data_IF_532869353700
#
_entry.id   IF_532869353700
#
_cell.length_a   1.000
_cell.length_b   1.000
_cell.length_c   1.000
_cell.angle_alpha   90.00
_cell.angle_beta   90.00
_cell.angle_gamma   90.00
#
_symmetry.space_group_name_H-M   'P 1'
#
loop_
_entity.id
_entity.type
_entity.pdbx_description
1 polymer ?
#
# COMPACT_ATOMS: atom_id res chain seq x y z
N UNK A 1 3.46 -7.69 18.12
CA UNK A 1 3.71 -8.48 16.90
C UNK A 1 3.00 -8.22 16.02
N UNK A 2 3.39 -7.82 14.49
CA UNK A 2 2.18 -7.02 13.64
C UNK A 2 2.46 -7.63 12.81
N UNK A 3 1.38 -8.56 12.05
CA UNK A 3 2.06 -9.04 10.64
C UNK A 3 0.89 -8.22 9.73
N UNK A 4 1.60 -7.81 8.70
CA UNK A 4 1.36 -7.11 7.22
C UNK A 4 0.69 -8.28 6.37
N UNK A 5 -0.01 -8.37 5.80
CA UNK A 5 -0.53 -9.13 4.90
C UNK A 5 -0.70 -8.26 3.41
N UNK A 6 -0.24 -8.05 2.56
CA UNK A 6 -0.52 -7.19 1.68
C UNK A 6 0.18 -7.68 0.24
N UNK A 7 -0.49 -7.78 -0.92
CA UNK A 7 -0.39 -8.15 -2.51
C UNK A 7 -0.66 -9.53 -2.55
N UNK A 8 -1.63 -9.73 -3.32
CA UNK A 8 -1.83 -10.39 -4.71
C UNK A 8 -1.73 -12.23 -4.45
N UNK A 9 -1.61 -13.24 -5.70
CA UNK A 9 -1.35 -14.48 -5.19
C UNK A 9 -0.50 -15.01 -4.52
N UNK A 10 0.72 -13.99 -4.33
CA UNK A 10 1.61 -14.63 -2.80
C UNK A 10 1.31 -14.75 -1.84
N UNK A 11 0.02 -13.65 -1.46
CA UNK A 11 -0.33 -13.84 0.31
C UNK A 11 -1.53 -14.85 0.17
N UNK A 12 -2.44 -15.54 -0.83
CA UNK A 12 -2.98 -17.04 -0.64
C UNK A 12 -1.81 -18.13 0.16
N UNK A 13 -1.42 -18.01 -0.26
CA UNK A 13 0.11 -19.17 0.15
C UNK A 13 0.54 -18.74 1.91
N UNK A 14 0.56 -17.88 1.73
CA UNK A 14 1.11 -17.21 2.90
C UNK A 14 0.24 -17.48 4.32
N UNK A 15 -1.20 -17.29 3.87
CA UNK A 15 -2.31 -17.39 4.99
C UNK A 15 -2.19 -19.11 6.05
N UNK A 16 -1.83 -19.82 5.46
CA UNK A 16 -1.51 -21.25 6.67
C UNK A 16 -0.44 -20.97 7.02
N UNK A 17 0.47 -20.16 6.58
CA UNK A 17 1.88 -20.26 7.60
C UNK A 17 1.96 -19.44 8.79
N UNK A 18 1.07 -18.10 8.87
CA UNK A 18 0.62 -17.04 9.14
C UNK A 18 -0.21 -17.59 10.38
N UNK A 19 -1.40 -17.98 9.94
CA UNK A 19 -2.45 -18.75 11.17
C UNK A 19 -1.36 -19.89 11.91
N UNK A 20 -0.31 -20.89 11.30
CA UNK A 20 0.15 -21.86 11.79
C UNK A 20 1.64 -20.89 13.06
N UNK A 21 1.70 -20.06 12.28
CA UNK A 21 2.25 -18.69 13.54
C UNK A 21 1.76 -18.46 14.60
N UNK A 22 0.77 -17.65 14.40
CA UNK A 22 -0.21 -17.30 15.38
C UNK A 22 -0.28 -18.24 16.72
N UNK A 23 -0.82 -19.58 15.94
CA UNK A 23 -1.02 -20.77 17.01
C UNK A 23 -0.03 -20.83 18.07
N UNK A 24 1.72 -21.15 17.21
CA UNK A 24 2.81 -21.37 17.70
C UNK A 24 2.89 -20.35 18.83
N UNK A 25 3.32 -18.99 17.90
CA UNK A 25 3.88 -18.13 19.06
C UNK A 25 3.11 -18.36 20.50
N UNK A 26 1.81 -17.87 20.39
CA UNK A 26 0.71 -17.96 21.84
C UNK A 26 1.28 -18.66 22.92
N UNK A 27 1.51 -20.57 22.04
CA UNK A 27 2.35 -21.48 23.03
C UNK A 27 3.30 -21.04 23.07
N UNK A 28 4.16 -20.54 22.91
CA UNK A 28 5.57 -20.03 23.19
C UNK A 28 5.99 -18.87 24.23
N UNK A 29 5.39 -17.87 23.04
CA UNK A 29 5.03 -16.22 24.69
C UNK A 29 3.28 -15.94 24.93
N UNK A 30 2.80 -17.02 25.70
CA UNK A 30 1.19 -16.39 26.31
C UNK A 30 1.31 -15.07 26.13
N UNK A 31 2.20 -14.13 26.63
CA UNK A 31 1.64 -12.77 26.99
C UNK A 31 1.96 -11.93 25.91
N UNK A 32 1.96 -12.77 24.45
CA UNK A 32 2.23 -11.41 23.65
C UNK A 32 0.99 -11.43 22.66
N UNK A 33 1.09 -9.59 22.72
CA UNK A 33 0.16 -9.55 21.78
C UNK A 33 0.19 -9.23 20.09
N UNK A 34 -0.62 -10.29 19.50
CA UNK A 34 -1.11 -10.50 18.10
C UNK A 34 -1.83 -9.29 17.56
N UNK A 35 -1.26 -8.56 16.67
CA UNK A 35 -2.56 -7.76 15.74
C UNK A 35 -1.96 -8.34 14.36
N UNK A 36 -3.32 -8.28 13.65
CA UNK A 36 -3.26 -8.56 11.94
C UNK A 36 -3.35 -7.76 11.14
N UNK A 37 -3.43 -7.01 10.16
CA UNK A 37 -4.18 -6.31 8.98
C UNK A 37 -3.31 -7.09 7.79
N UNK A 38 -4.38 -5.56 6.84
CA UNK A 38 -4.24 -5.68 5.42
C UNK A 38 -5.58 -6.19 4.84
N UNK A 39 -6.03 -6.57 3.54
CA UNK A 39 -7.33 -6.35 3.02
C UNK A 39 -7.83 -8.19 3.30
N UNK A 40 -6.88 -9.08 3.88
CA UNK A 40 -7.56 -10.54 3.82
C UNK A 40 -8.25 -10.96 5.27
N UNK A 41 -8.20 -9.88 6.32
CA UNK A 41 -8.21 -9.91 7.79
C UNK A 41 -9.32 -8.43 7.68
N UNK A 42 -9.62 -8.15 7.54
CA UNK A 42 -10.20 -6.75 7.42
C UNK A 42 -11.72 -6.58 6.90
N UNK A 43 -12.05 -7.31 5.71
CA UNK A 43 -13.75 -7.54 5.74
C UNK A 43 -14.17 -8.18 6.56
N UNK A 44 -13.53 -9.43 6.83
CA UNK A 44 -14.72 -10.49 7.85
C UNK A 44 -14.04 -10.57 9.37
N UNK A 45 -13.02 -9.53 9.90
CA UNK A 45 -12.16 -9.16 10.88
C UNK A 45 -13.34 -10.25 12.15
N UNK A 46 -14.62 -9.88 11.92
CA UNK A 46 -15.01 -10.66 13.35
C UNK A 46 -15.12 -12.13 13.23
N UNK A 47 -15.34 -12.83 12.13
CA UNK A 47 -15.04 -14.42 12.10
C UNK A 47 -13.83 -14.31 12.21
N UNK A 48 -13.15 -13.93 11.45
CA UNK A 48 -11.32 -13.93 11.81
C UNK A 48 -11.07 -14.16 13.20
N UNK A 49 -11.64 -13.23 13.67
CA UNK A 49 -11.16 -12.78 15.49
C UNK A 49 -11.45 -14.39 16.35
N UNK A 50 -13.04 -14.59 15.69
CA UNK A 50 -13.85 -15.71 15.89
C UNK A 50 -12.84 -16.96 16.06
N UNK A 51 -12.26 -17.43 15.32
CA UNK A 51 -11.40 -18.57 14.77
C UNK A 51 -10.25 -18.36 15.38
N UNK A 52 -9.79 -17.43 15.58
CA UNK A 52 -8.41 -17.10 16.04
C UNK A 52 -8.37 -16.62 17.01
N UNK A 53 -8.75 -17.11 18.18
CA UNK A 53 -8.98 -16.66 19.43
C UNK A 53 -7.69 -16.34 20.33
N UNK A 54 -6.55 -16.45 19.43
CA UNK A 54 -4.96 -16.19 20.30
C UNK A 54 -4.88 -14.53 19.53
N UNK A 55 -5.55 -14.69 18.77
CA UNK A 55 -5.22 -12.81 17.56
C UNK A 55 -5.70 -11.88 19.72
N UNK A 56 -5.06 -10.78 19.39
CA UNK A 56 -5.74 -9.56 20.02
C UNK A 56 -6.40 -9.32 19.53
N UNK A 57 -6.13 -8.49 17.75
CA UNK A 57 -7.12 -7.57 17.19
C UNK A 57 -6.66 -7.59 16.24
N UNK A 58 -7.43 -6.85 15.05
CA UNK A 58 -7.02 -6.48 13.46
C UNK A 58 -7.21 -5.25 13.20
N UNK A 59 -6.40 -4.50 12.46
CA UNK A 59 -6.52 -3.16 12.07
C UNK A 59 -7.20 -3.10 10.96
N UNK A 60 -8.39 -2.26 10.68
CA UNK A 60 -8.80 -2.45 9.72
C UNK A 60 -8.68 -1.50 9.27
N UNK A 61 -8.71 -1.43 7.46
CA UNK A 61 -8.59 -0.49 6.15
C UNK A 61 -7.21 0.00 6.42
N UNK A 62 -7.06 1.40 6.32
CA UNK A 62 -5.41 1.70 6.14
C UNK A 62 -4.89 1.44 7.42
N UNK A 63 -3.89 1.70 7.44
CA UNK A 63 -2.93 0.81 8.87
C UNK A 63 -1.92 1.65 9.67
N UNK A 64 -1.46 3.16 9.07
CA UNK A 64 -0.60 3.90 9.40
C UNK A 64 -1.35 4.49 10.45
N UNK A 65 -2.28 5.25 10.30
CA UNK A 65 -2.54 6.35 11.68
C UNK A 65 -2.95 5.05 12.50
N UNK A 66 -3.92 4.33 12.04
CA UNK A 66 -4.01 2.98 13.51
C UNK A 66 -2.78 2.36 14.13
N UNK A 67 -2.00 1.76 13.08
CA UNK A 67 -0.61 1.49 14.33
C UNK A 67 0.14 2.19 14.90
N UNK A 68 0.06 3.73 14.56
CA UNK A 68 0.86 4.84 15.28
C UNK A 68 -0.17 4.70 16.65
N UNK A 69 -1.34 4.77 16.94
CA UNK A 69 -2.10 5.31 18.20
C UNK A 69 -1.71 3.77 18.48
N UNK A 70 -1.87 2.78 17.93
CA UNK A 70 -1.61 1.44 18.65
C UNK A 70 -0.28 1.38 19.69
N UNK A 71 0.73 1.50 18.65
CA UNK A 71 1.87 2.13 19.14
C UNK A 71 2.37 2.49 20.34
N UNK A 72 1.20 3.79 20.03
CA UNK A 72 1.66 4.75 21.35
C UNK A 72 0.62 3.87 22.59
N UNK A 73 0.01 3.41 22.39
CA UNK A 73 -0.95 2.76 23.39
C UNK A 73 0.02 2.30 24.33
N UNK A 74 0.71 1.55 23.37
CA UNK A 74 1.47 -0.02 24.23
C UNK A 74 2.80 0.91 24.83
N UNK A 75 3.18 1.72 24.49
CA UNK A 75 4.54 2.84 24.70
C UNK A 75 4.05 3.83 26.13
N UNK A 76 2.39 4.09 25.91
CA UNK A 76 2.20 5.01 27.48
C UNK A 76 1.88 3.52 28.45
N UNK A 77 2.22 2.70 28.48
CA UNK A 77 1.73 1.55 29.30
C UNK A 77 0.11 1.57 30.24
N UNK A 78 -0.67 2.27 28.93
CA UNK A 78 -1.91 2.15 29.03
C UNK A 78 -2.37 0.90 28.94
N UNK A 79 -3.39 0.38 29.47
CA UNK A 79 -3.92 -1.12 29.49
C UNK A 79 -4.87 -1.31 29.38
N UNK A 80 -6.12 -2.23 29.10
CA UNK A 80 -7.15 -2.37 29.15
C UNK A 80 -8.41 -2.34 27.56
N UNK A 81 -9.09 -2.96 28.03
CA UNK A 81 -9.68 -3.26 26.44
C UNK A 81 -10.56 -1.86 26.63
N UNK A 82 -10.87 -1.27 27.37
CA UNK A 82 -11.56 0.27 27.33
C UNK A 82 -10.65 1.31 26.72
N UNK A 83 -9.35 1.41 26.59
CA UNK A 83 -8.55 2.34 26.23
C UNK A 83 -8.28 1.63 24.64
N UNK A 84 -8.44 0.61 24.07
CA UNK A 84 -8.41 0.24 22.94
C UNK A 84 -9.67 0.74 21.63
N UNK A 85 -10.48 0.51 22.86
CA UNK A 85 -11.79 1.07 22.26
C UNK A 85 -12.48 2.16 21.44
N UNK A 86 -11.00 3.34 22.16
CA UNK A 86 -10.79 4.69 21.48
C UNK A 86 -10.49 4.52 20.67
N UNK A 87 -9.47 3.38 19.74
CA UNK A 87 -8.76 3.64 18.70
C UNK A 87 -9.61 3.56 17.62
N UNK A 88 -9.64 4.05 16.87
CA UNK A 88 -10.18 3.87 15.42
C UNK A 88 -9.79 2.92 14.13
N UNK A 89 -10.90 2.11 14.09
CA UNK A 89 -10.41 1.38 12.60
C UNK A 89 -9.66 -0.23 13.50
N UNK A 90 -10.21 -0.86 14.62
CA UNK A 90 -9.85 -2.07 15.26
C UNK A 90 -10.78 -2.87 15.26
N UNK A 91 -10.42 -4.44 15.07
CA UNK A 91 -11.74 -5.15 15.64
C UNK A 91 -10.77 -5.80 16.98
N UNK A 92 -11.57 -5.73 18.02
CA UNK A 92 -10.82 -6.04 19.21
C UNK A 92 -12.09 -7.13 20.12
N UNK A 93 -11.34 -7.37 21.43
CA UNK A 93 -12.37 -7.95 22.14
C UNK A 93 -12.68 -7.21 23.07
N UNK A 94 -13.61 -6.89 23.60
CA UNK A 94 -13.93 -6.64 24.83
C UNK A 94 -15.62 -7.00 25.55
N UNK A 95 -15.89 -7.76 26.79
CA UNK A 95 -16.24 -8.08 28.14
C UNK A 95 -16.38 -9.87 26.85
N UNK A 96 -15.70 -10.52 26.62
CA UNK A 96 -15.46 -11.47 25.66
C UNK A 96 -16.42 -11.96 24.15
N UNK A 97 -16.94 -10.52 23.94
CA UNK A 97 -17.17 -10.07 22.69
C UNK A 97 -16.26 -9.50 21.66
N UNK A 98 -16.63 -9.92 20.02
CA UNK A 98 -15.77 -8.96 19.12
C UNK A 98 -16.46 -7.73 19.01
N UNK A 99 -16.26 -6.94 18.87
CA UNK A 99 -15.98 -5.04 18.92
C UNK A 99 -16.01 -4.84 17.63
N UNK A 100 -15.88 -3.86 16.71
CA UNK A 100 -15.45 -2.80 15.67
C UNK A 100 -15.66 -1.59 16.19
N UNK A 101 -14.41 -1.11 16.61
CA UNK A 101 -14.41 0.41 16.72
C UNK A 101 -14.54 1.07 15.93
N UNK A 102 -14.91 2.81 15.74
CA UNK A 102 -15.47 3.31 14.26
C UNK A 102 -14.32 3.60 13.23
N UNK A 103 -15.37 3.51 12.10
CA UNK A 103 -14.12 3.48 11.30
C UNK A 103 -13.19 5.12 11.04
N UNK A 104 -12.27 4.65 10.56
CA UNK A 104 -11.20 5.47 10.31
C UNK A 104 -11.52 6.55 9.19
N UNK A 105 -10.90 7.64 9.09
CA UNK A 105 -10.89 8.48 7.82
C UNK A 105 -9.90 8.31 7.32
N UNK A 106 -10.11 8.24 5.87
CA UNK A 106 -9.27 7.91 4.56
C UNK A 106 -7.82 8.92 5.07
N UNK A 107 -6.49 8.41 5.20
CA UNK A 107 -5.49 9.09 5.23
C UNK A 107 -4.80 9.73 3.83
N UNK A 108 -4.70 11.39 4.55
CA UNK A 108 -3.53 12.44 3.63
C UNK A 108 -2.16 11.75 3.20
N UNK A 109 -2.53 11.58 1.95
CA UNK A 109 -1.09 10.27 1.40
C UNK A 109 0.25 11.71 2.11
N UNK A 110 -0.08 13.04 1.99
CA UNK A 110 0.95 14.06 2.29
C UNK A 110 1.58 13.95 3.48
N UNK A 111 0.82 13.51 4.24
CA UNK A 111 1.58 13.42 5.99
C UNK A 111 2.23 12.37 5.79
N UNK A 112 2.24 11.31 4.98
CA UNK A 112 2.98 10.18 5.01
C UNK A 112 4.53 10.44 5.11
N UNK A 113 5.57 10.28 6.02
CA UNK A 113 6.94 10.53 6.34
C UNK A 113 7.33 9.44 5.19
N UNK A 114 8.09 9.82 4.27
CA UNK A 114 9.65 9.68 3.53
C UNK A 114 10.18 8.77 4.46
N UNK A 115 10.43 7.43 3.95
CA UNK A 115 10.96 6.33 4.54
C UNK A 115 12.91 6.13 4.14
N UNK A 116 12.82 6.43 3.19
CA UNK A 116 14.18 6.15 2.61
C UNK A 116 15.04 6.90 2.72
N UNK A 117 15.36 7.21 4.30
CA UNK A 117 16.70 8.52 4.92
C UNK A 117 17.88 7.77 4.98
N UNK A 118 18.02 6.64 4.75
CA UNK A 118 19.15 5.55 4.82
C UNK A 118 18.96 4.83 3.76
N UNK A 119 19.42 4.73 2.69
CA UNK A 119 19.81 3.51 1.64
C UNK A 119 20.61 2.61 1.26
N UNK A 120 21.69 2.90 2.89
CA UNK A 120 22.51 1.50 2.91
C UNK A 120 21.47 0.32 3.37
N UNK A 121 20.61 0.72 3.94
CA UNK A 121 19.40 -0.81 4.54
C UNK A 121 18.67 -1.69 3.13
N UNK A 122 18.72 -0.45 1.75
CA UNK A 122 17.86 -1.09 0.71
C UNK A 122 18.86 -1.46 -0.73
N UNK A 123 20.29 -1.34 -0.26
CA UNK A 123 21.05 -1.87 -1.57
C UNK A 123 21.01 -3.30 -1.58
N UNK A 124 20.92 -3.18 -3.25
CA UNK A 124 20.20 -4.20 -4.17
C UNK A 124 18.47 -4.65 -4.26
N UNK A 125 17.80 -3.48 -3.75
CA UNK A 125 16.28 -3.98 -3.20
C UNK A 125 15.37 -2.67 -4.53
N UNK A 126 14.97 -3.10 -4.82
CA UNK A 126 13.57 -2.04 -5.45
C UNK A 126 12.85 -1.45 -5.00
N UNK A 127 13.13 0.04 -4.73
CA UNK A 127 12.76 0.81 -3.72
C UNK A 127 10.97 1.12 -3.99
N UNK A 128 10.01 0.99 -3.33
CA UNK A 128 8.91 0.80 -3.73
C UNK A 128 8.31 2.66 -3.43
N UNK A 129 7.29 3.24 -4.29
CA UNK A 129 6.53 4.77 -3.66
C UNK A 129 5.36 4.48 -4.35
N UNK A 130 4.73 5.51 -3.53
CA UNK A 130 3.59 6.01 -3.57
C UNK A 130 2.94 7.06 -3.85
N UNK A 131 2.81 7.94 -4.91
CA UNK A 131 2.08 9.06 -5.16
C UNK A 131 0.67 9.10 -5.57
N UNK A 132 -0.28 8.03 -5.27
CA UNK A 132 -1.53 8.40 -5.06
C UNK A 132 -2.21 6.23 -4.59
N UNK A 133 -3.29 6.68 -3.91
CA UNK A 133 -3.88 5.42 -3.61
C UNK A 133 -5.38 5.52 -4.24
N UNK A 134 -5.81 4.20 -4.23
CA UNK A 134 -7.50 4.49 -5.03
C UNK A 134 -7.24 3.66 -6.13
N UNK A 135 -8.22 3.53 -7.17
CA UNK A 135 -8.15 2.85 -8.72
C UNK A 135 -9.43 3.62 -8.75
N UNK A 136 -10.11 4.37 -9.81
CA UNK A 136 -11.10 4.46 -10.26
C UNK A 136 -11.85 3.58 -11.26
N UNK A 137 -11.32 2.58 -11.14
CA UNK A 137 -11.88 1.39 -12.15
C UNK A 137 -12.60 0.56 -11.40
N UNK A 138 -14.12 -0.41 -11.49
CA UNK A 138 -14.56 -1.35 -11.10
C UNK A 138 -14.48 -2.97 -11.23
N UNK A 139 -12.87 -3.18 -11.52
CA UNK A 139 -12.83 -4.42 -12.31
C UNK A 139 -13.25 -5.81 -11.07
N UNK A 140 -14.33 -6.46 -11.30
CA UNK A 140 -14.61 -7.43 -10.32
C UNK A 140 -13.89 -8.62 -9.65
N UNK A 141 -12.75 -8.55 -10.43
CA UNK A 141 -12.00 -9.39 -9.92
C UNK A 141 -10.90 -8.94 -9.16
N UNK A 142 -10.68 -7.90 -9.12
CA UNK A 142 -9.75 -6.40 -8.24
C UNK A 142 -9.83 -6.27 -7.03
N UNK A 143 -9.17 -6.41 -6.13
CA UNK A 143 -9.50 -6.08 -4.60
C UNK A 143 -9.36 -3.98 -4.55
N UNK A 144 -8.09 -3.53 -5.24
CA UNK A 144 -8.32 -1.99 -5.79
C UNK A 144 -10.13 -1.74 -5.80
N UNK A 145 -10.75 -2.28 -6.54
CA UNK A 145 -11.83 -2.12 -6.74
C UNK A 145 -12.90 -1.11 -5.86
N UNK A 146 -12.36 -1.77 -4.19
CA UNK A 146 -13.17 -1.15 -3.33
C UNK A 146 -13.04 0.12 -3.25
N UNK A 147 -11.37 0.71 -2.92
CA UNK A 147 -11.22 2.29 -3.15
C UNK A 147 -11.57 2.95 -4.01
N UNK A 148 -12.23 3.25 -4.48
CA UNK A 148 -12.65 4.10 -5.67
C UNK A 148 -12.58 5.51 -5.78
N UNK A 149 -12.21 6.05 -4.41
CA UNK A 149 -11.84 7.66 -4.58
C UNK A 149 -10.20 7.56 -4.40
N UNK A 150 -9.72 7.69 -5.86
CA UNK A 150 -7.96 8.25 -6.00
C UNK A 150 -8.05 9.70 -5.00
N UNK A 151 -7.11 9.18 -4.15
CA UNK A 151 -6.53 10.41 -3.34
C UNK A 151 -4.72 10.57 -4.13
N UNK A 152 -4.62 12.02 -4.16
CA UNK A 152 -2.97 12.53 -4.77
C UNK A 152 -2.39 12.91 -3.43
N UNK A 153 -1.08 12.53 -3.69
CA UNK A 153 0.18 13.05 -2.70
C UNK A 153 0.48 14.53 -3.14
N UNK A 154 0.64 15.30 -2.33
CA UNK A 154 0.96 16.78 -2.82
C UNK A 154 2.50 16.85 -3.69
N UNK A 155 2.33 17.08 -4.73
CA UNK A 155 3.37 17.52 -6.34
C UNK A 155 4.48 17.69 -5.53
N UNK A 156 4.15 18.81 -4.63
CA UNK A 156 6.14 19.52 -4.08
C UNK A 156 6.81 18.47 -3.02
N UNK A 157 5.74 17.53 -2.52
CA UNK A 157 6.29 16.54 -1.43
C UNK A 157 7.02 15.29 -2.91
N UNK A 158 6.08 14.90 -3.81
CA UNK A 158 6.44 14.06 -5.12
C UNK A 158 8.00 14.01 -5.08
N UNK A 159 7.57 15.69 -6.01
CA UNK A 159 8.96 16.07 -6.50
C UNK A 159 10.35 16.14 -5.81
N UNK A 160 10.28 16.52 -4.74
CA UNK A 160 11.02 16.62 -3.63
C UNK A 160 11.74 15.03 -3.24
N UNK A 161 11.15 14.46 -3.33
CA UNK A 161 11.02 13.09 -2.96
C UNK A 161 12.00 12.56 -3.78
N UNK A 162 11.63 12.43 -5.15
CA UNK A 162 12.06 11.74 -6.40
C UNK A 162 13.11 12.37 -6.71
N UNK A 163 13.65 14.00 -6.56
CA UNK A 163 14.94 14.26 -6.06
C UNK A 163 16.16 13.85 -5.56
N UNK A 164 15.34 13.52 -4.22
CA UNK A 164 16.77 12.50 -3.54
C UNK A 164 16.51 10.74 -4.14
N UNK A 165 15.73 10.42 -4.92
CA UNK A 165 16.04 9.05 -5.64
C UNK A 165 17.35 9.28 -7.00
N UNK A 166 16.99 10.53 -7.37
CA UNK A 166 17.93 11.03 -8.44
C UNK A 166 18.97 11.44 -7.80
N UNK A 167 18.98 11.85 -7.18
CA UNK A 167 20.56 12.78 -6.17
C UNK A 167 21.60 11.56 -6.12
N UNK A 168 20.30 10.36 -5.38
CA UNK A 168 21.24 9.34 -4.68
C UNK A 168 21.33 8.05 -5.83
N UNK A 169 21.42 8.23 -7.17
CA UNK A 169 21.68 7.31 -8.15
C UNK A 169 20.88 5.96 -8.10
N UNK A 170 19.60 5.83 -7.38
CA UNK A 170 18.64 4.75 -7.10
C UNK A 170 18.67 3.84 -8.42
N UNK A 171 18.89 2.82 -8.58
CA UNK A 171 18.86 2.19 -9.72
C UNK A 171 17.45 1.78 -10.23
N UNK A 172 16.85 1.34 -9.36
CA UNK A 172 14.90 1.34 -9.71
C UNK A 172 14.33 1.75 -8.44
N UNK A 173 13.17 2.77 -9.20
CA UNK A 173 12.02 3.02 -8.12
C UNK A 173 10.71 2.62 -8.89
N UNK A 174 10.20 1.48 -7.73
CA UNK A 174 8.64 1.06 -8.58
C UNK A 174 7.81 1.76 -8.28
N UNK A 175 6.81 2.57 -8.22
CA UNK A 175 5.79 3.24 -8.03
C UNK A 175 4.40 2.01 -7.56
N UNK A 176 3.75 2.42 -6.98
CA UNK A 176 2.75 1.06 -6.44
C UNK A 176 1.72 1.77 -6.69
N UNK A 177 1.20 2.81 -7.14
CA UNK A 177 -0.05 2.99 -7.77
C UNK A 177 -0.98 2.30 -8.68
N UNK A 178 -2.26 2.17 -8.56
CA UNK A 178 -2.72 0.82 -9.14
C UNK A 178 -3.43 1.32 -10.46
N UNK A 179 -3.01 2.56 -10.94
CA UNK A 179 -3.57 3.32 -12.06
C UNK A 179 -2.71 4.61 -12.07
N UNK A 180 -1.51 4.52 -11.96
CA UNK A 180 -0.65 5.74 -12.60
C UNK A 180 -1.04 6.72 -12.91
N UNK A 181 -1.71 6.62 -14.20
CA UNK A 181 -1.98 7.87 -15.13
C UNK A 181 -3.66 7.83 -15.39
N UNK A 182 -4.12 7.22 -14.12
CA UNK A 182 -5.62 7.60 -13.89
C UNK A 182 -6.18 8.80 -13.55
N UNK A 183 -5.34 9.74 -13.23
CA UNK A 183 -5.02 11.61 -13.06
C UNK A 183 -4.20 12.28 -14.18
N UNK A 184 -4.51 12.26 -15.41
CA UNK A 184 -3.39 12.83 -16.60
C UNK A 184 -2.75 13.97 -15.46
N UNK A 185 -3.31 15.12 -15.24
CA UNK A 185 -2.23 16.18 -14.69
C UNK A 185 -1.37 15.67 -13.96
N UNK A 186 -1.94 14.74 -12.74
CA UNK A 186 -0.80 14.32 -12.06
C UNK A 186 0.45 13.75 -12.49
N UNK A 187 -0.06 13.03 -13.72
CA UNK A 187 1.12 11.92 -14.10
C UNK A 187 2.10 12.47 -14.82
N UNK A 188 1.63 13.45 -15.90
CA UNK A 188 2.09 14.69 -16.71
C UNK A 188 3.02 15.25 -16.10
N UNK A 189 2.67 16.03 -14.86
CA UNK A 189 3.39 16.77 -14.26
C UNK A 189 4.85 15.85 -13.61
N UNK A 190 4.75 14.56 -12.55
CA UNK A 190 5.82 13.51 -12.69
C UNK A 190 6.54 13.48 -13.71
N UNK A 191 5.85 13.30 -14.61
CA UNK A 191 6.84 13.12 -16.19
C UNK A 191 7.95 13.53 -16.74
N UNK A 192 7.15 14.99 -16.45
CA UNK A 192 8.27 15.91 -16.56
C UNK A 192 9.11 16.19 -15.96
N UNK A 193 8.37 16.09 -14.85
CA UNK A 193 9.80 16.34 -13.78
C UNK A 193 10.96 15.39 -14.23
N UNK A 194 10.62 14.60 -13.94
CA UNK A 194 11.23 13.17 -13.91
C UNK A 194 12.66 13.30 -15.74
N UNK A 195 11.94 14.07 -16.49
CA UNK A 195 12.74 14.32 -18.15
C UNK A 195 13.51 15.42 -17.61
N UNK A 196 13.37 16.18 -17.39
CA UNK A 196 13.56 17.28 -17.25
C UNK A 196 15.04 17.61 -15.87
N UNK A 197 14.91 16.11 -14.75
CA UNK A 197 15.82 15.63 -13.98
C UNK A 197 16.69 14.26 -14.48
N UNK A 198 16.42 13.44 -15.41
CA UNK A 198 17.05 12.47 -16.06
C UNK A 198 18.50 11.97 -15.38
N UNK A 199 18.71 11.80 -14.34
CA UNK A 199 20.49 11.22 -13.96
C UNK A 199 20.95 10.36 -14.63
N UNK A 200 20.33 10.11 -15.85
CA UNK A 200 21.38 8.38 -16.72
C UNK A 200 21.23 7.29 -15.80
N UNK A 201 20.58 7.26 -15.01
CA UNK A 201 20.76 5.86 -14.27
C UNK A 201 19.58 5.10 -13.74
N UNK A 202 18.56 5.94 -12.77
CA UNK A 202 17.70 5.42 -12.33
C UNK A 202 16.56 4.99 -13.08
N UNK A 203 15.83 4.03 -13.04
CA UNK A 203 14.64 3.48 -13.52
C UNK A 203 13.38 3.38 -12.82
N UNK A 204 12.25 4.28 -13.44
CA UNK A 204 10.91 4.27 -12.68
C UNK A 204 10.10 3.49 -13.69
N UNK A 205 9.35 2.99 -12.58
CA UNK A 205 8.21 1.81 -13.15
C UNK A 205 7.32 2.68 -12.80
N UNK A 206 6.11 2.29 -13.73
CA UNK A 206 4.72 2.72 -13.65
C UNK A 206 3.50 1.51 -13.76
N UNK A 207 2.75 1.47 -13.06
CA UNK A 207 1.78 0.59 -13.41
C UNK A 207 0.99 1.36 -13.84
N UNK A 208 -0.18 1.45 -15.39
CA UNK A 208 -0.40 2.08 -16.13
C UNK A 208 -2.11 1.98 -17.17
N UNK A 209 -2.70 2.32 -16.81
CA UNK A 209 -3.91 1.97 -18.10
C UNK A 209 -3.93 2.09 -19.32
N UNK A 210 -3.56 1.43 -20.13
CA UNK A 210 -3.27 2.15 -21.87
C UNK A 210 -4.24 2.78 -22.73
N UNK A 211 -5.79 2.36 -22.23
CA UNK A 211 -6.58 3.02 -22.88
C UNK A 211 -6.58 4.11 -22.67
N UNK A 212 -6.65 4.78 -21.10
CA UNK A 212 -6.67 6.12 -21.18
C UNK A 212 -5.39 7.06 -21.21
N UNK A 213 -4.01 6.48 -22.17
CA UNK A 213 -3.56 7.19 -22.60
C UNK A 213 -3.54 8.05 -23.55
N UNK A 214 -3.00 9.04 -24.00
CA UNK A 214 -3.50 10.25 -25.11
C UNK A 214 -2.50 10.31 -25.78
N UNK A 215 -1.99 11.14 -26.89
CA UNK A 215 -1.10 11.35 -27.95
C UNK A 215 -0.48 12.60 -27.12
N UNK A 216 -0.64 13.12 -26.24
CA UNK A 216 0.04 14.26 -25.39
C UNK A 216 0.82 13.38 -24.62
N UNK A 217 0.80 12.48 -23.66
CA UNK A 217 1.16 11.63 -23.00
C UNK A 217 2.50 10.77 -23.69
N UNK A 218 2.17 10.03 -24.59
CA UNK A 218 2.67 9.27 -24.99
C UNK A 218 3.74 10.34 -25.65
N UNK A 219 3.61 11.67 -26.58
CA UNK A 219 4.62 12.29 -26.69
C UNK A 219 6.05 12.92 -26.19
N UNK A 220 5.17 12.89 -24.76
CA UNK A 220 6.13 13.07 -23.52
C UNK A 220 6.64 11.94 -23.04
N UNK A 221 6.35 10.62 -23.28
CA UNK A 221 6.63 9.06 -23.06
C UNK A 221 8.35 9.13 -23.79
N UNK A 222 8.23 9.50 -25.04
CA UNK A 222 9.01 9.11 -26.42
C UNK A 222 10.36 9.81 -26.37
N UNK A 223 10.13 10.87 -25.45
CA UNK A 223 11.35 12.18 -24.98
C UNK A 223 12.33 11.29 -23.97
N UNK A 224 11.75 10.19 -23.57
CA UNK A 224 12.87 9.55 -22.30
C UNK A 224 13.60 8.67 -22.43
N UNK A 225 15.30 8.84 -22.51
CA UNK A 225 16.01 7.81 -22.69
C UNK A 225 15.72 6.67 -22.20
N UNK A 226 15.93 5.44 -23.18
CA UNK A 226 15.39 4.39 -23.03
C UNK A 226 15.97 3.66 -21.32
N UNK A 227 15.37 3.30 -21.12
CA UNK A 227 15.74 2.07 -19.53
C UNK A 227 15.38 3.58 -18.33
N UNK A 228 15.25 4.68 -18.80
CA UNK A 228 14.36 5.67 -17.47
C UNK A 228 12.90 5.40 -17.04
N UNK A 229 12.25 5.04 -18.20
CA UNK A 229 11.00 4.93 -17.69
C UNK A 229 10.08 3.33 -18.46
N UNK A 230 9.44 3.19 -17.46
CA UNK A 230 9.14 1.45 -17.57
C UNK A 230 7.47 1.52 -17.45
N UNK A 231 6.92 0.95 -18.08
CA UNK A 231 5.66 0.86 -18.06
C UNK A 231 4.75 -0.42 -17.72
N UNK A 232 4.05 -0.76 -17.25
CA UNK A 232 3.42 -1.88 -16.71
C UNK A 232 1.88 -2.31 -16.93
N UNK A 233 1.92 -3.02 -18.08
CA UNK A 233 0.19 -2.73 -18.69
C UNK A 233 -0.41 -4.23 -18.74
N UNK A 234 -1.56 -4.07 -17.92
CA UNK A 234 -2.06 -4.87 -17.67
C UNK A 234 -3.16 -5.30 -19.18
N UNK A 235 -3.07 -6.23 -19.91
CA UNK A 235 -3.74 -7.08 -21.07
C UNK A 235 -5.24 -7.76 -20.42
N UNK A 236 -5.55 -7.91 -19.65
CA UNK A 236 -6.40 -8.79 -19.09
C UNK A 236 -6.65 -9.85 -20.35
N UNK A 237 -6.61 -10.42 -21.30
CA UNK A 237 -6.78 -11.32 -21.81
C UNK A 237 -5.84 -12.10 -23.17
N UNK A 238 -5.96 -13.03 -23.76
CA UNK A 238 -4.51 -13.75 -24.86
C UNK A 238 -5.90 -13.74 -25.41
N UNK A 239 -7.02 -13.56 -25.88
CA UNK A 239 -7.85 -13.67 -26.65
C UNK A 239 -8.02 -12.53 -28.22
N UNK A 240 -7.92 -12.99 -29.10
CA UNK A 240 -7.63 -11.63 -30.56
C UNK A 240 -9.28 -11.45 -30.23
N UNK A 241 -10.02 -11.75 -30.21
CA UNK A 241 -11.59 -11.19 -30.45
C UNK A 241 -11.83 -10.58 -29.15
N UNK A 242 -11.42 -10.75 -28.12
CA UNK A 242 -11.57 -9.31 -26.88
C UNK A 242 -10.45 -8.72 -26.84
N UNK A 243 -9.03 -8.62 -27.58
CA UNK A 243 -8.30 -7.48 -27.75
C UNK A 243 -8.41 -6.44 -28.95
N UNK A 244 -9.61 -7.09 -29.77
CA UNK A 244 -10.14 -6.17 -30.68
C UNK A 244 -11.40 -5.37 -30.80
N UNK A 245 -12.26 -6.15 -29.73
CA UNK A 245 -12.89 -5.62 -29.01
C UNK A 245 -13.12 -4.22 -28.09
#
# INVERSE_FOLDING_TARGET
FCLSRGLGDVYKRQIPYIEKLVRELKKLLPQVQIWLGGPEVSFDAEKVMEEYPQLTGIMLGEGEQTFLELAQHYRSGESGEEALSRIAGLAIRKNGKVILTGPRVLTDLSVIPFLYDDLKKFENKILYYESSRGCPFRCSYCLSSIDKKVRLRDLSIVKRELQFFLDQKVAQVKFVDRTFNCNKKHAMEIWEYLLQHDNGITNFHFEIAADILDEEQIRLLNQFRPGTVQLEIGVQSVSYTHLRA
#
